data_IF_182264895450
#
_entry.id   IF_182264895450
#
_cell.length_a   1.000
_cell.length_b   1.000
_cell.length_c   1.000
_cell.angle_alpha   90.00
_cell.angle_beta   90.00
_cell.angle_gamma   90.00
#
_symmetry.space_group_name_H-M   'P 1'
#
loop_
_entity.id
_entity.type
_entity.pdbx_description
1 polymer ?
#
# COMPACT_ATOMS: atom_id res chain seq x y z
N UNK A 1 1.42 -2.91 2.23
CA UNK A 1 0.52 -2.04 1.83
C UNK A 1 -1.26 -2.08 2.45
N UNK A 2 -2.01 -1.25 2.16
CA UNK A 2 -2.93 -1.72 3.18
C UNK A 2 -4.64 -1.26 1.74
N UNK A 3 -5.76 -0.90 2.46
CA UNK A 3 -6.54 -0.48 1.65
C UNK A 3 -7.53 0.70 2.78
N UNK A 4 -6.82 1.63 2.20
CA UNK A 4 -7.92 2.84 3.06
C UNK A 4 -9.17 3.29 2.40
N UNK A 5 -10.10 3.08 3.22
CA UNK A 5 -11.54 3.17 3.25
C UNK A 5 -11.75 4.83 3.88
N UNK A 6 -12.46 5.42 2.87
CA UNK A 6 -12.79 6.77 3.01
C UNK A 6 -14.33 7.07 3.08
N UNK A 7 -15.00 7.66 3.47
CA UNK A 7 -16.30 7.92 3.85
C UNK A 7 -16.37 9.14 2.07
N UNK A 8 -17.75 8.13 1.67
CA UNK A 8 -18.48 8.65 0.46
C UNK A 8 -19.01 10.13 0.62
N UNK A 9 -19.08 10.60 1.96
CA UNK A 9 -19.71 12.16 2.14
C UNK A 9 -18.47 12.48 2.76
N UNK A 10 -18.30 13.95 3.09
CA UNK A 10 -17.32 14.89 3.48
C UNK A 10 -17.90 15.56 4.80
N UNK A 11 -17.20 15.51 5.33
CA UNK A 11 -17.32 16.00 7.33
C UNK A 11 -18.33 15.26 8.08
N UNK A 12 -18.44 14.07 7.96
CA UNK A 12 -18.88 12.60 8.73
C UNK A 12 -17.95 11.85 9.20
N UNK A 13 -18.14 11.72 10.85
CA UNK A 13 -17.30 10.96 11.73
C UNK A 13 -17.74 9.26 10.94
N UNK A 14 -16.57 8.29 11.08
CA UNK A 14 -16.41 6.73 10.91
C UNK A 14 -17.84 6.24 11.31
N UNK A 15 -18.40 6.60 12.41
CA UNK A 15 -19.72 5.84 12.42
C UNK A 15 -20.90 6.45 12.17
N UNK A 16 -21.05 7.67 11.69
CA UNK A 16 -22.35 8.50 10.75
C UNK A 16 -21.59 8.25 9.40
N UNK A 17 -21.21 7.58 8.77
CA UNK A 17 -20.87 7.05 7.71
C UNK A 17 -21.74 6.42 7.11
N UNK A 18 -22.48 6.38 5.59
CA UNK A 18 -23.10 5.13 5.41
C UNK A 18 -22.15 4.10 4.44
N UNK A 19 -21.45 4.77 4.06
CA UNK A 19 -20.59 4.03 2.67
C UNK A 19 -19.32 4.57 2.59
N UNK A 20 -18.74 3.93 2.44
CA UNK A 20 -16.82 3.98 2.36
C UNK A 20 -16.54 3.74 0.55
N UNK A 21 -15.82 4.63 0.19
CA UNK A 21 -14.54 4.64 -1.35
C UNK A 21 -13.57 3.72 -0.78
N UNK A 22 -13.16 2.12 -1.28
CA UNK A 22 -11.93 2.01 -1.02
C UNK A 22 -10.67 2.47 -2.14
N UNK A 23 -9.83 2.73 -1.77
CA UNK A 23 -8.38 3.37 -2.53
C UNK A 23 -7.10 1.94 -1.77
N UNK A 24 -6.25 2.11 -3.05
CA UNK A 24 -4.98 2.01 -2.40
C UNK A 24 -4.41 2.82 -2.00
N UNK A 25 -3.86 2.20 -0.94
CA UNK A 25 -2.87 3.25 0.35
C UNK A 25 -1.38 2.56 0.54
N UNK A 26 -0.76 3.31 1.61
CA UNK A 26 0.47 2.26 1.40
C UNK A 26 1.63 3.47 1.40
N UNK A 27 1.83 4.69 1.93
CA UNK A 27 2.75 5.84 1.78
C UNK A 27 3.97 5.44 1.05
N UNK A 28 4.56 3.89 1.30
CA UNK A 28 6.10 3.75 0.49
C UNK A 28 5.72 3.17 -1.13
N UNK A 29 4.21 2.55 -0.78
CA UNK A 29 4.35 2.65 -2.07
C UNK A 29 3.46 3.22 -2.96
N UNK A 30 2.94 4.38 -2.84
CA UNK A 30 2.59 5.87 -3.28
C UNK A 30 4.41 6.43 -3.82
N UNK A 31 5.13 6.01 -3.35
CA UNK A 31 6.61 6.81 -3.30
C UNK A 31 7.07 5.88 -4.78
N UNK A 32 6.94 4.69 -4.57
CA UNK A 32 7.23 4.09 -5.55
C UNK A 32 6.23 4.19 -7.13
N UNK A 33 5.41 4.23 -6.84
CA UNK A 33 4.30 4.75 -7.84
C UNK A 33 4.61 5.93 -8.60
N UNK A 34 5.12 7.24 -7.67
CA UNK A 34 5.56 8.72 -7.94
C UNK A 34 6.84 8.08 -9.02
N UNK A 35 7.51 7.45 -8.36
CA UNK A 35 9.09 7.38 -9.25
C UNK A 35 9.05 6.56 -10.63
N UNK A 36 8.21 5.47 -10.67
CA UNK A 36 7.89 5.04 -12.22
C UNK A 36 7.05 6.44 -12.81
N UNK A 37 6.14 7.04 -12.12
CA UNK A 37 5.58 8.20 -13.36
C UNK A 37 6.49 9.28 -13.48
N UNK A 38 7.30 9.12 -13.16
CA UNK A 38 8.83 9.98 -13.25
C UNK A 38 9.48 9.87 -13.97
N UNK A 39 9.65 8.74 -14.59
CA UNK A 39 10.07 8.02 -15.66
C UNK A 39 11.13 7.40 -15.04
N UNK A 40 11.74 7.14 -13.38
CA UNK A 40 12.46 6.70 -12.88
C UNK A 40 11.96 5.27 -12.52
N UNK A 41 12.83 3.83 -12.24
CA UNK A 41 12.80 2.45 -12.09
C UNK A 41 12.48 2.58 -10.52
N UNK A 42 11.86 1.58 -9.93
CA UNK A 42 11.51 1.46 -8.68
C UNK A 42 10.94 -0.27 -8.57
N UNK A 43 10.95 -0.36 -6.90
CA UNK A 43 10.65 -1.97 -6.54
C UNK A 43 9.76 -1.41 -5.46
N UNK A 44 9.40 -2.50 -4.86
CA UNK A 44 8.61 -2.36 -3.96
C UNK A 44 8.48 -3.72 -2.90
N UNK A 45 9.03 -3.64 -1.56
CA UNK A 45 9.07 -5.15 -0.76
C UNK A 45 8.20 -4.61 -0.12
N UNK A 46 7.51 -6.09 0.65
CA UNK A 46 6.38 -5.90 1.49
C UNK A 46 5.83 -7.08 1.56
N UNK A 47 4.68 -7.25 2.38
CA UNK A 47 3.60 -8.20 2.35
C UNK A 47 2.43 -7.83 2.42
N UNK A 48 1.63 -8.85 1.67
CA UNK A 48 -0.36 -8.79 2.06
C UNK A 48 -0.73 -9.99 1.89
N UNK A 49 -1.98 -9.95 2.57
CA UNK A 49 -2.91 -11.23 2.46
C UNK A 49 -3.03 -11.74 1.12
N UNK A 50 -3.29 -13.12 1.08
CA UNK A 50 -3.47 -13.82 -0.28
C UNK A 50 -4.79 -13.83 -0.17
N UNK A 51 -5.36 -12.66 -0.75
CA UNK A 51 -7.19 -12.10 -0.24
C UNK A 51 -7.06 -11.41 -1.58
N UNK A 52 -8.11 -11.05 -2.00
CA UNK A 52 -8.80 -10.00 -3.22
C UNK A 52 -7.98 -8.76 -2.86
N UNK A 53 -7.94 -7.82 -1.78
CA UNK A 53 -7.74 -6.94 -1.29
C UNK A 53 -6.07 -6.77 -1.64
N UNK A 54 -5.26 -8.22 -1.25
CA UNK A 54 -3.60 -8.35 -1.29
C UNK A 54 -3.38 -8.34 -2.97
N UNK A 55 -4.10 -9.17 -3.52
CA UNK A 55 -3.98 -9.10 -4.97
C UNK A 55 -4.84 -7.64 -5.82
N UNK A 56 -5.26 -7.17 -5.76
CA UNK A 56 -5.54 -5.70 -6.41
C UNK A 56 -4.59 -4.78 -5.88
N UNK A 57 -3.79 -4.93 -4.85
CA UNK A 57 -2.71 -3.78 -4.48
C UNK A 57 -1.27 -4.18 -5.36
N UNK A 58 -1.15 -5.41 -5.32
CA UNK A 58 -0.40 -5.84 -6.49
C UNK A 58 -0.44 -5.29 -7.82
N UNK A 59 -1.63 -5.83 -8.06
CA UNK A 59 -2.26 -5.64 -9.70
C UNK A 59 -1.97 -4.02 -10.17
N UNK A 60 -2.36 -3.25 -8.84
CA UNK A 60 -1.85 -1.86 -8.88
C UNK A 60 -0.18 -1.63 -9.13
N UNK A 61 0.72 -2.15 -8.14
CA UNK A 61 1.56 -1.39 -8.86
C UNK A 61 2.23 -1.86 -9.97
N UNK A 62 2.01 -3.71 -10.67
CA UNK A 62 2.21 -3.97 -11.53
C UNK A 62 1.73 -2.72 -12.87
N UNK A 63 0.75 -2.42 -12.75
CA UNK A 63 0.00 -1.11 -13.53
C UNK A 63 0.56 -0.03 -13.42
N UNK A 64 1.20 0.53 -11.91
CA UNK A 64 2.00 1.67 -12.55
C UNK A 64 3.18 1.62 -12.76
N UNK A 65 3.94 0.04 -13.29
CA UNK A 65 4.91 0.09 -13.65
C UNK A 65 6.34 -0.58 -12.56
N UNK A 66 5.90 -0.37 -11.30
CA UNK A 66 6.54 -0.84 -10.06
C UNK A 66 6.38 -2.14 -10.23
N UNK A 67 8.15 -2.50 -9.99
CA UNK A 67 8.61 -3.82 -9.71
C UNK A 67 8.23 -4.33 -8.47
N UNK A 68 7.24 -5.75 -8.72
CA UNK A 68 6.85 -6.00 -7.47
C UNK A 68 6.84 -7.36 -7.10
N UNK A 69 8.17 -7.86 -7.25
CA UNK A 69 8.59 -9.33 -7.10
C UNK A 69 9.56 -9.49 -5.57
N UNK A 70 9.21 -8.23 -5.10
CA UNK A 70 9.55 -8.13 -3.42
C UNK A 70 8.18 -8.24 -2.70
N UNK A 71 7.20 -8.74 -3.37
CA UNK A 71 5.94 -8.82 -2.68
C UNK A 71 5.56 -9.91 -1.86
N UNK A 72 5.44 -10.03 -0.93
CA UNK A 72 4.45 -11.94 -0.26
C UNK A 72 3.49 -11.58 -0.30
N UNK A 73 2.91 -12.82 -0.46
CA UNK A 73 1.60 -13.26 0.72
C UNK A 73 1.43 -13.91 1.26
N UNK A 74 0.81 -13.69 2.38
CA UNK A 74 0.77 -14.45 3.44
C UNK A 74 -0.76 -15.58 3.62
N UNK A 75 -1.10 -16.36 3.70
CA UNK A 75 -2.19 -17.37 3.84
C UNK A 75 -2.78 -17.09 5.51
N UNK A 76 -2.33 -16.73 6.09
CA UNK A 76 -2.91 -16.43 7.88
C UNK A 76 -3.05 -15.34 8.45
N UNK A 77 -2.72 -14.15 7.54
CA UNK A 77 -2.87 -13.01 8.15
C UNK A 77 -3.84 -11.88 7.35
N UNK A 78 -4.57 -11.45 7.39
CA UNK A 78 -5.32 -9.95 6.22
C UNK A 78 -4.16 -8.99 5.95
N UNK A 79 -4.79 -8.54 4.50
CA UNK A 79 -4.53 -7.38 3.98
C UNK A 79 -4.75 -6.50 4.97
N UNK A 80 -4.40 -5.45 5.59
CA UNK A 80 -4.06 -4.32 6.44
C UNK A 80 -5.84 -3.59 6.20
N UNK A 81 -6.39 -2.57 6.41
CA UNK A 81 -6.97 -1.87 6.52
C UNK A 81 -6.74 -0.41 7.37
N UNK A 82 -6.73 0.48 6.37
CA UNK A 82 -7.48 1.82 7.09
C UNK A 82 -8.85 2.43 7.10
N UNK A 83 -9.27 2.78 8.15
CA UNK A 83 -10.64 3.93 7.96
C UNK A 83 -10.26 5.01 8.13
N UNK A 84 -10.22 6.14 7.04
CA UNK A 84 -9.73 6.96 7.31
C UNK A 84 -11.24 8.17 7.11
N UNK A 85 -11.14 9.42 7.93
CA UNK A 85 -12.10 10.20 7.99
C UNK A 85 -11.34 11.59 8.19
N UNK A 86 -12.39 12.75 7.27
CA UNK A 86 -11.74 14.57 7.53
C UNK A 86 -13.28 14.92 8.05
N UNK A 87 -12.76 15.18 9.42
CA UNK A 87 -14.52 15.91 10.52
C UNK A 87 -14.50 16.98 9.99
N UNK A 88 -15.40 17.98 10.03
CA UNK A 88 -16.03 18.72 9.72
C UNK A 88 -14.88 20.12 10.13
N UNK A 89 -14.59 19.91 11.29
CA UNK A 89 -13.30 21.09 11.86
C UNK A 89 -11.51 20.72 11.34
N UNK A 90 -11.49 19.51 10.22
CA UNK A 90 -10.63 20.10 9.43
C UNK A 90 -9.69 18.79 10.10
N UNK A 91 -10.20 17.84 11.03
CA UNK A 91 -9.36 16.90 11.47
C UNK A 91 -9.17 15.82 11.01
N UNK A 92 -8.37 15.02 10.92
CA UNK A 92 -7.91 13.85 10.02
C UNK A 92 -8.07 12.51 11.17
N UNK A 93 -9.15 12.35 11.36
CA UNK A 93 -9.11 10.27 11.68
C UNK A 93 -8.52 9.08 11.27
N UNK A 94 -7.93 8.31 11.65
CA UNK A 94 -7.11 7.16 10.83
C UNK A 94 -7.43 5.75 11.61
N UNK A 95 -8.55 4.98 11.66
CA UNK A 95 -8.39 3.77 11.94
C UNK A 95 -8.04 2.25 11.75
N UNK A 96 -6.83 1.79 11.98
CA UNK A 96 -6.25 0.90 11.59
C UNK A 96 -6.52 -0.41 12.22
N UNK A 97 -6.99 -1.02 11.18
CA UNK A 97 -7.20 -2.77 11.51
C UNK A 97 -5.93 -3.52 10.77
N UNK A 98 -4.78 -3.35 11.68
CA UNK A 98 -3.66 -4.24 12.05
C UNK A 98 -3.33 -5.38 13.09
N UNK A 99 -3.88 -6.31 13.35
CA UNK A 99 -3.60 -7.14 14.87
C UNK A 99 -3.47 -8.88 14.08
N UNK A 100 -2.31 -9.17 14.03
CA UNK A 100 -1.09 -8.37 12.95
C UNK A 100 -2.13 -8.61 11.92
N UNK A 101 -1.68 -7.70 10.85
CA UNK A 101 -1.90 -8.23 9.45
C UNK A 101 -0.69 -8.22 8.38
N UNK A 102 -0.74 -8.80 7.51
CA UNK A 102 0.15 -9.24 6.96
C UNK A 102 1.52 -8.72 6.82
N UNK A 103 1.23 -7.03 6.60
CA UNK A 103 2.49 -6.49 6.25
C UNK A 103 3.30 -6.31 7.80
N UNK A 104 2.66 -6.79 8.95
CA UNK A 104 3.48 -7.06 10.11
C UNK A 104 4.43 -7.91 10.18
N UNK A 105 4.03 -9.12 9.66
CA UNK A 105 4.48 -9.75 9.79
C UNK A 105 5.86 -10.59 8.44
N UNK A 106 5.97 -9.68 7.92
CA UNK A 106 6.91 -9.49 6.99
C UNK A 106 8.73 -10.12 7.76
N UNK A 107 9.54 -10.94 7.41
CA UNK A 107 10.64 -11.39 8.12
C UNK A 107 11.75 -10.75 7.24
N UNK A 108 12.80 -11.09 7.95
CA UNK A 108 14.44 -10.78 7.04
C UNK A 108 14.31 -11.64 5.94
N UNK A 109 14.15 -13.07 6.39
CA UNK A 109 14.41 -14.37 5.26
C UNK A 109 13.11 -14.05 3.83
N UNK A 110 12.72 -13.16 3.96
CA UNK A 110 11.46 -12.95 3.02
C UNK A 110 11.90 -11.92 2.01
N UNK A 111 13.15 -11.15 2.43
CA UNK A 111 13.82 -10.29 2.05
C UNK A 111 14.07 -10.19 0.47
N UNK A 112 13.75 -9.89 -0.75
CA UNK A 112 14.60 -10.24 -1.96
C UNK A 112 15.62 -9.32 -1.64
N UNK A 113 16.78 -9.79 -1.42
CA UNK A 113 18.03 -9.24 -0.83
C UNK A 113 18.39 -9.23 -2.66
N UNK A 114 18.15 -9.68 -3.90
CA UNK A 114 18.59 -9.34 -5.32
C UNK A 114 18.04 -7.68 -5.60
N UNK A 115 16.88 -7.69 -5.24
CA UNK A 115 15.67 -6.08 -5.20
C UNK A 115 17.00 -5.27 -4.54
N UNK A 116 17.08 -5.54 -3.20
CA UNK A 116 18.23 -4.32 -2.94
C UNK A 116 19.29 -4.35 -2.84
N UNK A 117 20.13 -5.40 -3.43
CA UNK A 117 21.61 -5.09 -4.27
C UNK A 117 21.57 -4.84 -5.53
N UNK A 118 20.72 -4.16 -5.91
CA UNK A 118 20.78 -4.19 -7.32
C UNK A 118 21.40 -2.28 -7.14
N UNK A 119 22.19 -2.03 -8.24
CA UNK A 119 22.72 -0.36 -7.79
C UNK A 119 21.60 0.76 -9.10
N UNK A 120 21.18 1.18 -8.30
CA UNK A 120 20.61 2.54 -9.24
C UNK A 120 21.01 2.71 -10.65
N UNK A 121 20.02 2.57 -11.51
CA UNK A 121 20.70 2.44 -12.55
C UNK A 121 20.55 4.41 -12.96
N UNK A 122 22.27 4.96 -12.76
CA UNK A 122 22.61 6.41 -12.97
C UNK A 122 21.55 6.91 -14.06
N UNK A 123 21.12 8.06 -13.53
CA UNK A 123 20.26 8.71 -14.81
C UNK A 123 21.72 9.69 -15.41
N UNK A 124 21.86 9.19 -16.64
CA UNK A 124 23.21 9.35 -17.20
C UNK A 124 22.57 8.95 -18.99
N UNK A 125 21.54 9.62 -18.94
CA UNK A 125 21.32 9.96 -21.00
C UNK A 125 20.64 10.71 -21.14
N UNK A 126 21.06 12.24 -20.63
CA UNK A 126 20.15 13.08 -21.04
C UNK A 126 21.60 14.05 -21.80
#
# INVERSE_FOLDING_TARGET
MLIDFVPDSAGVSLAESTGFLKAPGGAPANVACAITKLGGNSAFIGKVGDDEFGHMLVDILKKNGVNSEGVCFDAHARTALAFVTLKKNGEREFMFYRNPSADMLLTESELNMGLIKQPRSSITDL
#
